data_IF_168635443247
#
_entry.id   IF_168635443247
#
_cell.length_a   1.000
_cell.length_b   1.000
_cell.length_c   1.000
_cell.angle_alpha   90.00
_cell.angle_beta   90.00
_cell.angle_gamma   90.00
#
_symmetry.space_group_name_H-M   'P 1'
#
loop_
_entity.id
_entity.type
_entity.pdbx_description
1 polymer ?
#
# COMPACT_ATOMS: atom_id res chain seq x y z
N UNK A 1 18.75 -4.23 51.56
CA UNK A 1 18.35 -3.07 51.35
C UNK A 1 18.47 -2.72 53.11
N UNK A 2 17.28 -3.35 53.89
CA UNK A 2 17.09 -3.20 55.43
C UNK A 2 18.02 -2.83 56.21
N UNK A 3 19.46 -3.66 55.92
CA UNK A 3 20.31 -3.72 57.05
C UNK A 3 21.56 -2.36 56.36
N UNK A 4 21.53 -2.40 55.56
CA UNK A 4 22.26 -1.05 54.71
C UNK A 4 22.04 0.52 55.75
N UNK A 5 20.07 0.47 55.22
CA UNK A 5 19.49 1.81 55.29
C UNK A 5 19.77 1.40 57.40
N UNK A 6 19.81 0.90 57.98
CA UNK A 6 19.90 0.91 59.67
C UNK A 6 21.54 0.91 59.88
N UNK A 7 22.57 0.81 58.90
CA UNK A 7 23.94 1.11 59.32
C UNK A 7 24.12 2.35 58.98
N UNK A 8 23.22 2.81 57.75
CA UNK A 8 23.67 4.61 56.94
C UNK A 8 22.47 5.64 58.01
N UNK A 9 21.67 5.33 58.76
CA UNK A 9 21.01 6.10 59.99
C UNK A 9 22.18 5.77 61.10
N UNK A 10 22.42 4.80 61.73
CA UNK A 10 23.68 4.42 62.88
C UNK A 10 24.45 5.73 62.61
N UNK A 11 24.58 5.83 61.06
CA UNK A 11 26.33 6.29 61.14
C UNK A 11 26.16 8.37 60.92
N UNK A 12 24.41 8.23 60.82
CA UNK A 12 24.47 9.87 60.46
C UNK A 12 24.01 10.30 62.17
N UNK A 13 23.23 9.39 62.87
CA UNK A 13 23.15 9.48 64.26
C UNK A 13 24.75 9.60 65.27
N UNK A 14 25.67 8.77 65.11
CA UNK A 14 26.98 9.15 65.02
C UNK A 14 27.56 10.59 65.31
N UNK A 15 26.97 11.05 64.05
CA UNK A 15 27.65 12.21 63.81
C UNK A 15 27.39 13.21 64.49
N UNK A 16 25.66 13.12 65.00
CA UNK A 16 25.17 14.11 65.92
C UNK A 16 25.36 14.08 67.48
N UNK A 17 25.91 12.74 67.55
CA UNK A 17 26.52 12.82 69.16
C UNK A 17 28.04 12.98 69.41
N UNK A 18 28.75 13.53 68.02
CA UNK A 18 30.14 13.78 68.51
C UNK A 18 30.07 15.32 68.96
N UNK A 19 29.23 16.31 68.94
CA UNK A 19 28.94 17.01 69.60
C UNK A 19 28.87 16.91 71.24
N UNK A 20 30.01 17.16 72.01
CA UNK A 20 30.20 17.21 73.73
C UNK A 20 31.04 16.08 74.25
N UNK A 21 31.63 15.72 74.22
CA UNK A 21 33.38 15.56 75.48
C UNK A 21 34.56 16.37 74.66
N UNK A 22 34.39 17.83 75.16
CA UNK A 22 36.08 18.41 76.04
C UNK A 22 35.83 19.90 75.52
N UNK A 23 35.73 20.53 76.52
CA UNK A 23 35.81 21.88 76.58
C UNK A 23 37.12 22.48 75.72
N UNK A 24 37.36 23.53 74.60
CA UNK A 24 38.03 24.57 74.82
C UNK A 24 37.63 25.66 73.56
N UNK A 25 36.91 26.80 73.43
CA UNK A 25 36.94 27.62 72.74
C UNK A 25 37.73 27.57 71.45
N UNK A 26 37.37 28.34 70.07
CA UNK A 26 38.10 27.89 68.80
C UNK A 26 38.74 29.62 68.78
N UNK A 27 39.75 29.69 67.53
CA UNK A 27 39.72 30.66 66.16
C UNK A 27 40.31 29.95 65.42
N UNK A 28 39.45 29.69 63.68
CA UNK A 28 40.31 29.65 62.67
C UNK A 28 39.72 27.78 62.05
N UNK A 29 38.93 27.58 61.86
CA UNK A 29 38.90 26.01 61.05
C UNK A 29 38.16 26.22 59.72
N UNK A 30 39.03 27.17 58.59
CA UNK A 30 39.01 27.52 57.08
C UNK A 30 39.10 25.82 56.53
N UNK A 31 40.59 25.17 56.72
CA UNK A 31 40.50 23.69 56.01
C UNK A 31 39.40 23.17 56.82
N UNK A 32 39.03 22.26 57.50
CA UNK A 32 37.76 21.84 57.65
C UNK A 32 36.50 21.81 57.11
N UNK A 33 36.14 23.44 56.66
CA UNK A 33 34.64 23.27 55.68
C UNK A 33 35.46 23.03 54.22
N UNK A 34 36.61 23.54 53.77
CA UNK A 34 37.00 22.90 52.51
C UNK A 34 37.02 21.81 52.09
N UNK A 35 37.88 20.55 53.22
CA UNK A 35 37.55 19.37 52.69
C UNK A 35 36.50 18.97 52.63
N UNK A 36 35.41 19.18 53.45
CA UNK A 36 33.95 18.87 53.87
C UNK A 36 33.13 19.15 52.26
N UNK A 37 33.59 20.30 51.65
CA UNK A 37 33.30 21.01 49.96
C UNK A 37 33.45 19.72 49.10
N UNK A 38 34.71 19.46 49.37
CA UNK A 38 35.63 18.60 48.19
C UNK A 38 34.92 17.40 47.85
N UNK A 39 34.62 16.87 49.16
CA UNK A 39 33.86 15.23 49.28
C UNK A 39 32.70 15.50 48.52
N UNK A 40 31.63 16.78 49.16
CA UNK A 40 30.29 16.58 48.73
C UNK A 40 30.36 16.65 47.02
N UNK A 41 31.62 17.47 46.66
CA UNK A 41 31.39 17.15 45.26
C UNK A 41 31.48 16.13 44.46
N UNK A 42 32.73 15.27 44.67
CA UNK A 42 32.71 13.88 44.56
C UNK A 42 31.50 12.99 44.23
N UNK A 43 30.99 13.01 45.56
CA UNK A 43 29.51 12.43 46.11
C UNK A 43 28.47 12.41 45.26
N UNK A 44 28.32 14.30 44.65
CA UNK A 44 27.15 14.52 43.93
C UNK A 44 27.55 13.94 42.41
N UNK A 45 28.83 13.78 41.73
CA UNK A 45 28.68 13.42 40.26
C UNK A 45 28.47 11.93 40.58
N UNK A 46 28.46 11.12 41.37
CA UNK A 46 27.81 9.55 41.45
C UNK A 46 26.42 9.77 41.83
N UNK A 47 25.68 10.78 42.05
CA UNK A 47 24.18 10.55 42.35
C UNK A 47 23.39 10.99 41.40
N UNK A 48 23.71 11.44 40.06
CA UNK A 48 23.06 11.29 38.55
C UNK A 48 23.73 10.38 38.09
N UNK A 49 23.65 9.67 36.94
CA UNK A 49 23.84 8.32 36.93
C UNK A 49 24.93 9.03 34.87
N UNK A 50 25.59 10.07 35.50
CA UNK A 50 26.89 10.28 34.24
C UNK A 50 28.22 9.71 34.74
N UNK A 51 28.23 8.23 34.53
CA UNK A 51 29.34 7.52 34.53
C UNK A 51 30.02 7.91 33.14
N UNK A 52 31.18 8.67 32.77
CA UNK A 52 32.13 8.76 31.85
C UNK A 52 32.24 7.24 31.44
N UNK A 53 31.73 6.74 30.57
CA UNK A 53 31.82 5.46 30.05
C UNK A 53 33.52 5.30 29.30
N UNK A 54 34.43 4.18 29.89
CA UNK A 54 35.31 4.19 28.91
C UNK A 54 35.26 3.23 28.44
N UNK A 55 34.30 3.39 27.08
CA UNK A 55 33.59 2.59 25.69
C UNK A 55 33.42 1.87 25.85
N UNK A 56 33.44 0.41 26.84
CA UNK A 56 33.16 -0.89 26.48
C UNK A 56 32.34 -1.88 27.66
N UNK A 57 31.41 -1.35 28.54
CA UNK A 57 30.41 -2.33 29.28
C UNK A 57 29.06 -1.84 29.37
N UNK A 58 27.82 -3.27 29.03
CA UNK A 58 26.69 -2.73 28.40
C UNK A 58 26.17 -1.86 29.22
N UNK A 59 25.24 -0.65 28.69
CA UNK A 59 24.86 0.77 29.29
C UNK A 59 23.28 -0.04 29.62
N UNK A 60 23.34 -0.72 30.44
CA UNK A 60 22.19 -0.83 31.23
C UNK A 60 21.48 0.48 31.57
N UNK A 61 20.40 0.98 30.65
CA UNK A 61 19.65 2.37 31.02
C UNK A 61 18.12 1.48 31.95
N UNK A 62 18.12 1.89 33.00
CA UNK A 62 16.74 1.77 33.80
C UNK A 62 15.85 3.10 33.59
N UNK A 63 16.07 4.04 32.66
CA UNK A 63 15.53 4.64 31.89
C UNK A 63 15.30 4.15 30.50
N UNK A 64 14.81 5.15 29.49
CA UNK A 64 14.92 4.41 27.92
C UNK A 64 16.59 4.42 27.41
N UNK A 65 16.59 3.15 26.54
CA UNK A 65 17.91 2.95 25.94
C UNK A 65 17.64 3.18 24.97
N UNK A 66 19.58 4.19 24.77
CA UNK A 66 19.83 4.70 23.17
C UNK A 66 21.21 4.05 23.17
N UNK A 67 20.86 3.23 21.27
CA UNK A 67 21.60 3.32 20.59
C UNK A 67 21.66 4.31 19.64
N UNK A 68 23.43 4.54 19.31
CA UNK A 68 23.49 6.29 18.99
C UNK A 68 22.80 7.22 19.00
N UNK A 69 21.73 7.11 20.52
CA UNK A 69 21.16 8.32 21.29
C UNK A 69 21.38 7.94 23.06
N UNK A 70 21.17 9.19 23.59
CA UNK A 70 21.57 9.27 25.21
C UNK A 70 19.77 9.42 25.73
N UNK A 71 18.78 9.65 25.46
CA UNK A 71 17.87 9.96 25.73
C UNK A 71 16.25 9.19 24.82
N UNK A 72 16.57 8.21 25.30
CA UNK A 72 15.36 7.13 24.66
C UNK A 72 13.93 7.42 24.94
N UNK A 73 13.28 6.80 23.94
CA UNK A 73 11.82 7.43 24.29
C UNK A 73 11.04 6.24 24.01
N UNK A 74 11.35 4.73 23.79
CA UNK A 74 10.52 3.82 24.65
C UNK A 74 12.17 2.70 25.48
N UNK A 75 11.64 1.71 26.28
CA UNK A 75 12.54 1.20 26.63
C UNK A 75 13.61 0.73 25.51
N UNK A 76 13.85 0.92 24.02
CA UNK A 76 14.40 1.13 23.34
C UNK A 76 13.89 1.75 22.16
N UNK A 77 15.17 2.71 22.04
CA UNK A 77 15.80 3.76 20.93
C UNK A 77 16.71 2.94 19.55
N UNK A 78 16.30 2.06 18.47
CA UNK A 78 17.57 1.78 18.24
C UNK A 78 18.35 2.76 17.00
N UNK A 79 19.61 2.96 17.38
CA UNK A 79 20.71 3.35 16.01
C UNK A 79 21.18 2.12 15.68
N UNK A 80 22.37 1.96 14.87
CA UNK A 80 22.20 1.43 13.37
C UNK A 80 23.63 0.51 13.52
N UNK A 81 23.41 -0.65 13.90
CA UNK A 81 24.68 -1.66 14.23
C UNK A 81 25.60 -2.05 13.48
N UNK A 82 26.76 -2.03 12.93
CA UNK A 82 27.66 -2.51 12.04
C UNK A 82 27.22 -3.70 11.03
N UNK A 83 26.16 -4.85 11.32
CA UNK A 83 25.94 -5.76 10.13
C UNK A 83 24.62 -6.14 9.66
N UNK A 84 23.95 -6.81 8.79
CA UNK A 84 23.18 -6.93 8.30
C UNK A 84 21.87 -7.93 9.01
N UNK A 85 21.01 -7.61 8.54
CA UNK A 85 19.85 -6.31 8.70
C UNK A 85 19.74 -5.89 10.13
N UNK A 86 20.48 -4.61 10.37
CA UNK A 86 19.62 -3.71 11.51
C UNK A 86 18.47 -3.36 11.64
N UNK A 87 17.83 -2.97 13.13
CA UNK A 87 16.24 -3.07 12.97
C UNK A 87 16.30 -1.88 12.25
N UNK A 88 16.87 -0.77 12.09
CA UNK A 88 16.30 0.52 11.90
C UNK A 88 17.70 1.39 11.02
N UNK A 89 18.68 0.29 9.87
CA UNK A 89 19.70 0.94 9.85
C UNK A 89 19.88 2.37 8.79
N UNK A 90 20.32 3.33 9.21
CA UNK A 90 20.61 4.04 8.58
C UNK A 90 22.25 4.31 8.21
N UNK A 91 22.31 4.45 6.42
CA UNK A 91 23.51 3.47 5.79
C UNK A 91 24.22 5.18 5.70
N UNK A 92 25.55 5.00 6.26
CA UNK A 92 26.41 5.91 6.63
C UNK A 92 26.73 7.37 5.28
N UNK A 93 26.59 6.76 4.22
CA UNK A 93 27.31 7.28 2.60
C UNK A 93 26.01 7.24 2.47
N UNK A 94 24.82 6.75 2.48
CA UNK A 94 23.74 7.07 1.57
C UNK A 94 22.74 7.34 1.64
N UNK A 95 22.32 7.61 3.33
CA UNK A 95 21.64 8.25 4.14
C UNK A 95 20.10 7.44 4.17
N UNK A 96 20.16 6.53 3.72
CA UNK A 96 18.90 5.78 3.49
C UNK A 96 18.24 4.86 4.48
N UNK A 97 17.35 5.08 5.23
CA UNK A 97 17.02 3.81 6.08
C UNK A 97 16.64 2.72 5.86
N UNK A 98 16.86 1.61 6.45
CA UNK A 98 16.65 -0.14 6.18
C UNK A 98 16.35 -0.68 7.40
N UNK A 99 15.12 -0.65 7.64
CA UNK A 99 14.28 -1.70 8.71
C UNK A 99 14.91 -2.66 8.35
N UNK A 100 15.34 -3.47 8.86
CA UNK A 100 15.93 -4.73 8.16
C UNK A 100 16.46 -5.05 7.30
N UNK A 101 17.70 -3.96 7.11
CA UNK A 101 18.44 -4.42 5.93
C UNK A 101 19.78 -3.62 6.45
N UNK A 102 21.44 -3.41 5.86
CA UNK A 102 22.45 -3.00 6.00
C UNK A 102 22.47 -2.45 4.92
N UNK A 103 22.17 -3.27 3.73
CA UNK A 103 22.49 -2.33 2.61
C UNK A 103 20.72 -1.54 1.93
N UNK A 104 20.30 -0.88 2.54
CA UNK A 104 19.08 -0.31 1.51
C UNK A 104 19.40 0.26 -0.03
N UNK A 105 18.37 -0.44 -0.41
CA UNK A 105 18.28 -0.49 -1.72
C UNK A 105 17.15 1.14 -2.42
N UNK A 106 16.61 1.33 -1.31
CA UNK A 106 15.20 2.85 -1.37
C UNK A 106 15.15 3.48 -0.47
N UNK A 107 15.27 4.98 -0.21
CA UNK A 107 14.82 5.88 0.55
C UNK A 107 14.87 5.20 1.58
N UNK A 108 13.58 4.33 2.04
CA UNK A 108 13.05 3.83 2.95
C UNK A 108 13.17 2.23 2.43
N UNK A 109 13.34 0.99 2.87
CA UNK A 109 14.01 0.00 2.53
C UNK A 109 13.15 -0.55 3.90
N UNK A 110 12.26 -1.98 3.52
CA UNK A 110 12.04 -3.08 4.47
C UNK A 110 11.87 -4.08 4.26
N UNK A 111 13.09 -4.84 4.92
CA UNK A 111 13.70 -5.86 4.83
C UNK A 111 14.72 -6.30 3.38
N UNK A 112 14.70 -7.38 3.08
CA UNK A 112 16.35 -7.81 2.24
C UNK A 112 15.24 -8.48 1.04
N UNK A 113 15.54 -7.52 -0.32
CA UNK A 113 15.13 -8.29 -1.52
C UNK A 113 15.50 -7.06 -2.59
N UNK A 114 15.31 -7.74 -3.82
CA UNK A 114 15.30 -7.09 -4.93
C UNK A 114 14.81 -5.59 -5.32
N UNK A 115 15.10 -4.29 -5.20
CA UNK A 115 13.89 -3.35 -6.23
C UNK A 115 14.02 -3.21 -7.23
N UNK A 116 12.82 -3.74 -8.48
CA UNK A 116 12.84 -4.28 -9.11
C UNK A 116 12.01 -2.79 -10.07
N UNK A 117 11.85 -1.72 -9.39
CA UNK A 117 11.14 -0.05 -9.89
C UNK A 117 11.52 0.72 -9.58
N UNK A 118 12.72 0.92 -9.15
CA UNK A 118 13.76 1.87 -8.53
C UNK A 118 13.34 3.11 -9.77
N UNK A 119 12.98 4.09 -9.24
CA UNK A 119 12.85 5.45 -9.82
C UNK A 119 14.28 6.30 -9.99
N UNK A 120 15.29 5.80 -10.54
CA UNK A 120 16.59 6.32 -10.55
C UNK A 120 17.57 6.31 -9.43
N UNK A 121 18.63 7.50 -9.47
CA UNK A 121 19.47 6.93 -8.81
C UNK A 121 20.38 8.33 -8.02
N UNK A 122 19.92 8.53 -6.48
CA UNK A 122 19.90 7.58 -5.79
C UNK A 122 17.69 7.47 -5.65
N UNK A 123 17.42 6.00 -5.54
CA UNK A 123 15.77 5.38 -5.25
C UNK A 123 15.92 5.76 -4.18
N UNK A 124 14.62 7.48 -4.16
CA UNK A 124 14.02 7.75 -2.56
C UNK A 124 13.24 6.76 -2.86
N UNK A 125 12.45 6.11 -3.00
CA UNK A 125 11.20 5.15 -3.10
C UNK A 125 11.20 4.36 -1.53
N UNK A 126 9.73 4.02 -1.36
CA UNK A 126 9.65 3.00 0.28
C UNK A 126 10.02 1.57 -0.71
N UNK A 127 10.81 0.72 -0.55
CA UNK A 127 10.33 -0.58 -0.76
C UNK A 127 10.22 -1.56 0.86
N UNK A 128 9.02 -2.71 0.54
CA UNK A 128 8.69 -3.16 1.57
C UNK A 128 8.85 -4.57 0.99
N UNK A 129 9.42 -5.98 1.39
CA UNK A 129 9.32 -7.09 0.72
C UNK A 129 8.22 -7.72 1.13
N UNK A 130 7.63 -7.29 1.89
CA UNK A 130 6.15 -8.03 2.08
C UNK A 130 5.12 -7.24 1.74
N UNK A 131 3.63 -7.43 2.23
CA UNK A 131 2.72 -6.60 2.09
C UNK A 131 2.69 -5.01 2.67
N UNK A 132 2.11 -4.04 2.21
CA UNK A 132 2.24 -2.89 2.47
C UNK A 132 0.49 -2.81 3.43
N UNK A 133 0.34 -2.64 4.82
CA UNK A 133 -0.74 -2.19 5.08
C UNK A 133 -1.08 -0.72 5.55
N UNK A 134 -2.04 -0.33 4.96
CA UNK A 134 -2.49 1.68 5.15
C UNK A 134 -3.93 1.23 5.81
N UNK A 135 -3.91 1.83 7.27
CA UNK A 135 -5.33 1.90 7.64
C UNK A 135 -6.78 2.67 7.08
N UNK A 136 -5.91 4.11 6.18
CA UNK A 136 -6.82 4.96 5.52
C UNK A 136 -6.12 5.07 4.16
N UNK A 137 -6.69 5.71 3.34
CA UNK A 137 -6.58 6.00 1.63
C UNK A 137 -4.77 6.15 1.28
N UNK A 138 -4.48 5.37 0.42
CA UNK A 138 -3.19 5.81 0.03
C UNK A 138 -3.73 6.98 -1.49
N UNK A 139 -2.41 7.93 -1.55
CA UNK A 139 -2.40 8.82 -2.70
C UNK A 139 -1.40 8.17 -3.41
N UNK A 140 -1.61 7.76 -4.63
CA UNK A 140 -0.18 7.59 -5.63
C UNK A 140 -0.64 7.77 -7.17
N UNK A 141 0.77 8.90 -7.35
CA UNK A 141 0.89 9.86 -7.86
C UNK A 141 0.17 11.25 -7.50
N UNK A 142 1.17 12.31 -7.79
CA UNK A 142 1.48 13.28 -7.91
C UNK A 142 1.43 14.38 -8.46
N UNK A 143 1.51 13.83 -10.04
CA UNK A 143 1.83 14.63 -11.24
C UNK A 143 0.82 13.99 -12.14
N UNK A 144 1.18 14.77 -13.52
CA UNK A 144 0.91 14.21 -14.97
C UNK A 144 1.34 13.45 -14.65
N UNK A 145 0.52 12.23 -15.40
CA UNK A 145 1.31 11.07 -16.11
C UNK A 145 2.44 9.75 -15.35
N UNK A 146 1.83 9.68 -14.34
CA UNK A 146 2.04 8.63 -12.97
C UNK A 146 1.27 7.92 -13.49
N UNK A 147 1.47 6.63 -13.06
CA UNK A 147 1.07 5.20 -13.50
C UNK A 147 0.93 4.22 -12.40
N UNK A 148 -0.13 3.58 -12.24
CA UNK A 148 -0.10 2.92 -11.17
C UNK A 148 0.11 1.39 -11.63
N UNK A 149 1.42 0.29 -11.20
CA UNK A 149 1.97 -0.79 -11.87
C UNK A 149 1.43 -1.91 -10.69
N UNK A 150 0.53 -3.12 -11.16
CA UNK A 150 0.05 -3.75 -10.49
C UNK A 150 0.13 -5.15 -11.43
N UNK A 151 1.20 -6.17 -10.74
CA UNK A 151 1.45 -7.11 -11.63
C UNK A 151 0.57 -8.70 -11.08
N UNK A 152 -0.26 -8.00 -9.97
CA UNK A 152 -0.84 -9.44 -9.89
C UNK A 152 -2.47 -8.30 -10.30
N UNK A 153 -3.83 -9.29 -8.78
CA UNK A 153 -4.90 -8.67 -8.93
C UNK A 153 -5.05 -7.91 -8.00
N UNK A 154 -6.04 -6.60 -8.40
CA UNK A 154 -6.33 -5.69 -7.87
C UNK A 154 -7.61 -6.46 -7.48
N UNK A 155 -7.97 -6.36 -6.27
CA UNK A 155 -9.08 -7.01 -5.62
C UNK A 155 -10.16 -5.81 -5.00
N UNK A 156 -10.71 -4.98 -5.81
CA UNK A 156 -11.63 -3.80 -4.92
C UNK A 156 -12.88 -4.53 -5.14
N UNK A 157 -14.09 -3.57 -3.96
CA UNK A 157 -15.27 -3.21 -4.37
C UNK A 157 -16.20 -2.65 -5.12
N UNK A 158 -14.89 -1.75 -4.90
CA UNK A 158 -15.54 0.06 -6.49
C UNK A 158 -14.12 0.42 -7.11
N UNK A 159 -14.35 0.14 -8.68
CA UNK A 159 -13.39 0.71 -8.79
C UNK A 159 -13.80 2.07 -9.76
N UNK A 160 -13.10 3.39 -9.47
CA UNK A 160 -13.44 4.45 -10.31
C UNK A 160 -12.49 5.07 -11.17
N UNK A 161 -12.81 5.24 -12.17
CA UNK A 161 -11.55 6.02 -13.13
C UNK A 161 -12.30 7.24 -13.72
N UNK A 162 -11.21 8.18 -13.43
CA UNK A 162 -11.56 9.48 -14.04
C UNK A 162 -11.66 9.64 -15.78
N UNK A 163 -10.83 8.63 -16.78
CA UNK A 163 -9.85 8.24 -17.51
C UNK A 163 -10.87 6.75 -18.41
N UNK A 164 -9.81 6.37 -19.51
CA UNK A 164 -10.29 5.68 -20.06
C UNK A 164 -9.65 4.26 -19.54
N UNK A 165 -10.30 3.18 -19.67
CA UNK A 165 -9.89 1.36 -19.79
C UNK A 165 -9.29 1.31 -20.83
N UNK A 166 -7.89 1.11 -20.80
CA UNK A 166 -7.06 0.92 -22.28
C UNK A 166 -6.21 -0.18 -21.79
N UNK A 167 -6.52 -0.90 -22.97
CA UNK A 167 -5.10 -2.33 -22.21
C UNK A 167 -3.97 -1.85 -23.03
N UNK A 168 -2.90 -3.14 -23.00
CA UNK A 168 -1.45 -2.66 -22.99
C UNK A 168 -1.11 -3.37 -24.76
N UNK A 169 -1.95 -4.12 -24.75
CA UNK A 169 -1.83 -4.80 -26.08
C UNK A 169 -3.15 -4.90 -27.07
N UNK A 170 -3.57 -4.50 -27.81
CA UNK A 170 -4.71 -4.52 -29.07
C UNK A 170 -5.09 -5.92 -29.16
N UNK A 171 -6.56 -6.12 -29.12
CA UNK A 171 -7.61 -7.17 -28.89
C UNK A 171 -7.04 -8.47 -28.08
N UNK A 172 -6.01 -8.28 -26.88
CA UNK A 172 -5.50 -9.35 -26.40
C UNK A 172 -6.39 -9.71 -24.62
N UNK A 173 -7.25 -8.77 -24.37
CA UNK A 173 -7.83 -8.91 -23.12
C UNK A 173 -9.31 -8.21 -23.17
N UNK A 174 -10.24 -9.44 -22.43
CA UNK A 174 -11.52 -9.45 -22.10
C UNK A 174 -11.52 -8.44 -21.14
N UNK A 175 -12.56 -7.54 -21.17
CA UNK A 175 -13.68 -7.28 -19.39
C UNK A 175 -14.38 -8.41 -19.15
N UNK A 176 -13.84 -8.99 -18.33
CA UNK A 176 -14.57 -10.19 -17.40
C UNK A 176 -13.91 -11.35 -17.82
N UNK A 177 -13.98 -12.58 -17.38
CA UNK A 177 -13.96 -14.06 -17.72
C UNK A 177 -14.15 -14.72 -18.12
N UNK A 178 -14.35 -15.15 -19.32
CA UNK A 178 -14.98 -16.43 -20.12
C UNK A 178 -14.63 -17.66 -19.18
N UNK A 179 -14.06 -18.23 -19.17
CA UNK A 179 -13.42 -19.30 -18.16
C UNK A 179 -14.12 -19.59 -17.17
N UNK A 180 -13.65 -18.45 -16.43
CA UNK A 180 -14.69 -18.71 -15.06
C UNK A 180 -15.74 -17.98 -14.83
N UNK A 181 -16.93 -18.49 -14.32
CA UNK A 181 -18.12 -17.57 -14.81
C UNK A 181 -18.44 -15.98 -14.19
N UNK A 182 -16.61 -15.52 -13.80
CA UNK A 182 -16.80 -14.30 -13.48
C UNK A 182 -17.31 -13.11 -14.94
N UNK A 183 -18.39 -13.00 -15.08
CA UNK A 183 -19.24 -11.54 -15.54
C UNK A 183 -19.55 -10.45 -14.70
N UNK A 184 -19.63 -9.41 -15.56
CA UNK A 184 -20.61 -8.48 -15.17
C UNK A 184 -21.55 -8.30 -15.16
N UNK A 185 -22.67 -8.04 -14.21
CA UNK A 185 -23.70 -7.92 -14.06
C UNK A 185 -24.71 -7.41 -15.36
N UNK A 186 -24.32 -5.71 -15.41
CA UNK A 186 -25.23 -5.01 -16.51
C UNK A 186 -23.91 -3.79 -17.01
N UNK A 187 -23.72 -3.94 -18.61
CA UNK A 187 -23.42 -2.60 -19.00
C UNK A 187 -24.01 -1.58 -19.18
N UNK A 188 -23.57 -0.48 -18.22
CA UNK A 188 -24.38 0.64 -19.12
C UNK A 188 -23.47 1.52 -19.50
N UNK A 189 -23.78 2.34 -20.83
CA UNK A 189 -22.96 3.77 -21.76
C UNK A 189 -23.88 4.38 -21.79
N UNK A 190 -23.47 5.43 -21.36
CA UNK A 190 -23.98 6.81 -21.97
C UNK A 190 -24.16 7.34 -22.88
N UNK A 191 -22.71 6.96 -23.93
CA UNK A 191 -22.25 6.99 -25.60
C UNK A 191 -22.27 5.83 -26.70
N UNK A 192 -22.36 5.48 -27.05
CA UNK A 192 -22.51 4.40 -28.36
C UNK A 192 -21.45 3.06 -27.77
N UNK A 193 -21.10 2.41 -28.31
CA UNK A 193 -20.72 0.63 -27.98
C UNK A 193 -20.58 0.69 -28.97
N UNK A 194 -19.22 0.23 -29.63
CA UNK A 194 -18.46 -0.23 -30.76
C UNK A 194 -18.06 -1.30 -30.72
N UNK A 195 -18.12 -2.57 -31.51
CA UNK A 195 -17.40 -3.74 -31.37
C UNK A 195 -17.00 -3.76 -32.69
N UNK A 196 -15.53 -4.31 -32.99
CA UNK A 196 -14.99 -4.57 -33.81
C UNK A 196 -14.98 -5.90 -34.32
N UNK A 197 -15.16 -7.17 -33.70
CA UNK A 197 -15.89 -8.39 -33.98
C UNK A 197 -17.17 -8.69 -33.72
N UNK A 198 -17.39 -9.80 -33.44
CA UNK A 198 -19.01 -10.26 -33.42
C UNK A 198 -19.49 -10.11 -32.09
N UNK A 199 -20.60 -9.50 -32.02
CA UNK A 199 -21.55 -9.66 -30.80
C UNK A 199 -22.64 -10.75 -30.47
N UNK A 200 -22.57 -11.92 -29.55
CA UNK A 200 -23.34 -12.57 -29.77
C UNK A 200 -24.05 -12.54 -27.87
N UNK A 201 -25.49 -12.47 -28.13
CA UNK A 201 -26.64 -12.15 -27.23
C UNK A 201 -26.91 -13.79 -27.00
N UNK A 202 -26.93 -13.79 -25.61
CA UNK A 202 -27.30 -16.01 -25.29
C UNK A 202 -26.49 -16.41 -26.27
N UNK A 203 -25.35 -16.36 -27.05
CA UNK A 203 -24.87 -17.51 -27.32
C UNK A 203 -23.00 -17.13 -27.40
N UNK A 204 -22.21 -17.95 -27.07
CA UNK A 204 -20.85 -17.44 -27.10
C UNK A 204 -20.16 -17.88 -28.13
N UNK A 205 -20.59 -18.31 -29.58
CA UNK A 205 -19.92 -18.49 -31.40
C UNK A 205 -21.03 -17.57 -32.02
N UNK A 206 -20.91 -16.67 -31.91
CA UNK A 206 -21.63 -16.14 -32.82
C UNK A 206 -20.88 -16.25 -34.33
N UNK A 207 -21.84 -16.64 -35.70
CA UNK A 207 -21.53 -16.82 -36.73
C UNK A 207 -21.38 -16.08 -37.73
N UNK A 208 -22.41 -14.58 -37.01
CA UNK A 208 -22.59 -13.28 -37.66
C UNK A 208 -22.15 -11.98 -37.01
N UNK A 209 -21.74 -10.91 -37.48
CA UNK A 209 -21.68 -9.60 -36.45
C UNK A 209 -22.61 -9.31 -35.35
N UNK A 210 -23.82 -10.22 -35.61
CA UNK A 210 -24.73 -9.84 -34.22
C UNK A 210 -25.56 -11.16 -34.81
N UNK A 211 -25.27 -12.40 -33.85
CA UNK A 211 -25.97 -13.34 -33.15
C UNK A 211 -26.89 -13.12 -32.35
N UNK A 212 -28.12 -13.59 -32.24
CA UNK A 212 -29.30 -13.58 -31.08
C UNK A 212 -29.40 -15.32 -30.51
N UNK A 213 -29.35 -15.90 -29.93
CA UNK A 213 -29.85 -16.86 -29.54
C UNK A 213 -31.27 -16.39 -28.87
N UNK A 214 -32.51 -16.20 -29.30
CA UNK A 214 -33.81 -15.90 -29.00
C UNK A 214 -34.14 -14.80 -30.19
N UNK A 215 -35.05 -14.36 -29.42
CA UNK A 215 -35.93 -13.04 -29.89
C UNK A 215 -35.44 -11.63 -29.96
N UNK A 216 -35.39 -10.62 -30.96
CA UNK A 216 -35.28 -9.75 -31.13
C UNK A 216 -36.43 -9.05 -30.75
N UNK A 217 -36.87 -7.84 -29.73
CA UNK A 217 -38.06 -6.98 -29.95
C UNK A 217 -37.99 -5.89 -30.40
N UNK A 218 -38.29 -5.02 -31.48
CA UNK A 218 -38.09 -3.48 -31.66
C UNK A 218 -39.32 -2.73 -30.96
N UNK A 219 -38.70 -1.82 -30.18
CA UNK A 219 -39.99 -1.51 -29.39
C UNK A 219 -40.33 -0.29 -30.42
N UNK A 220 -41.55 1.04 -30.46
CA UNK A 220 -41.55 1.89 -31.43
C UNK A 220 -41.00 2.59 -31.91
N UNK A 221 -41.00 2.54 -33.54
CA UNK A 221 -39.71 3.17 -33.98
C UNK A 221 -38.22 2.52 -34.30
N UNK A 222 -38.14 1.04 -33.94
CA UNK A 222 -36.85 0.23 -33.89
C UNK A 222 -37.14 -0.45 -35.25
N UNK A 223 -36.09 -0.52 -35.72
CA UNK A 223 -35.98 -1.03 -37.42
C UNK A 223 -34.30 -2.33 -37.35
N UNK A 224 -34.53 -2.98 -38.62
CA UNK A 224 -33.58 -3.57 -38.87
C UNK A 224 -33.40 -2.95 -40.29
N UNK A 225 -32.39 -2.98 -40.41
CA UNK A 225 -31.86 -1.68 -42.16
C UNK A 225 -30.77 -3.44 -42.40
N UNK A 226 -30.68 -3.61 -43.55
CA UNK A 226 -29.44 -4.42 -44.25
C UNK A 226 -28.37 -3.13 -44.91
N UNK A 227 -27.63 -3.87 -45.74
CA UNK A 227 -26.74 -3.17 -46.23
C UNK A 227 -27.42 -2.69 -47.51
N UNK A 228 -26.79 -1.34 -48.31
CA UNK A 228 -26.54 -0.78 -49.27
C UNK A 228 -26.32 -1.51 -50.43
N UNK A 229 -25.74 -2.78 -50.34
CA UNK A 229 -25.62 -3.47 -51.68
C UNK A 229 -25.85 -4.60 -51.71
N UNK A 230 -26.72 -5.71 -50.60
CA UNK A 230 -27.21 -7.04 -50.85
C UNK A 230 -27.68 -7.16 -49.95
N UNK A 231 -28.64 -5.59 -48.76
CA UNK A 231 -29.63 -5.79 -47.72
C UNK A 231 -30.57 -7.11 -48.41
N UNK A 232 -30.81 -8.29 -47.57
CA UNK A 232 -31.94 -9.33 -47.45
C UNK A 232 -31.81 -9.78 -45.90
N UNK A 233 -33.57 -9.84 -45.39
CA UNK A 233 -33.94 -9.76 -44.02
C UNK A 233 -33.75 -11.42 -44.49
N UNK A 234 -33.13 -12.06 -44.06
CA UNK A 234 -32.99 -13.79 -44.61
C UNK A 234 -33.83 -14.29 -43.27
N UNK A 235 -35.11 -14.50 -43.41
CA UNK A 235 -35.89 -15.40 -42.28
C UNK A 235 -35.66 -16.74 -42.43
N UNK A 236 -34.73 -17.52 -42.10
CA UNK A 236 -34.88 -19.18 -41.83
C UNK A 236 -35.06 -19.88 -40.92
N UNK A 237 -35.86 -20.55 -40.42
CA UNK A 237 -36.28 -21.73 -39.83
C UNK A 237 -37.21 -22.60 -40.37
N UNK A 238 -36.75 -24.12 -39.40
CA UNK A 238 -37.18 -25.35 -39.88
C UNK A 238 -38.58 -25.67 -39.86
N UNK A 239 -39.31 -24.40 -39.02
CA UNK A 239 -40.69 -24.39 -38.64
C UNK A 239 -41.59 -22.99 -39.68
N UNK A 240 -40.47 -22.52 -40.46
CA UNK A 240 -40.69 -21.64 -41.81
C UNK A 240 -41.01 -19.92 -40.90
N UNK A 241 -40.87 -18.75 -41.78
CA UNK A 241 -40.64 -17.56 -41.19
C UNK A 241 -42.01 -16.45 -41.61
N UNK A 242 -42.74 -15.87 -41.02
CA UNK A 242 -43.59 -15.32 -41.14
C UNK A 242 -43.08 -13.77 -40.36
N UNK A 243 -43.61 -12.68 -41.42
CA UNK A 243 -43.43 -11.05 -40.95
C UNK A 243 -44.80 -11.05 -41.07
N UNK A 244 -45.27 -11.27 -39.85
CA UNK A 244 -46.91 -10.64 -39.66
C UNK A 244 -46.68 -9.71 -38.49
N UNK A 245 -47.05 -8.21 -39.05
CA UNK A 245 -47.65 -7.33 -37.82
C UNK A 245 -48.28 -6.06 -38.70
N UNK A 246 -49.85 -5.56 -38.62
CA UNK A 246 -50.14 -4.50 -38.85
C UNK A 246 -50.53 -3.91 -40.48
N UNK A 247 -50.08 -3.21 -41.07
CA UNK A 247 -50.13 -2.69 -42.73
C UNK A 247 -48.93 -3.23 -42.56
N UNK A 248 -48.58 -4.21 -43.40
CA UNK A 248 -47.18 -4.29 -43.82
C UNK A 248 -47.06 -3.29 -45.34
N UNK A 249 -45.76 -3.16 -45.32
CA UNK A 249 -45.56 -2.86 -47.32
C UNK A 249 -44.67 -2.89 -47.61
N UNK A 250 -44.27 -4.09 -48.70
CA UNK A 250 -43.31 -4.13 -49.41
C UNK A 250 -43.13 -3.40 -50.37
N UNK A 251 -41.80 -2.67 -50.54
CA UNK A 251 -41.65 -1.56 -50.85
C UNK A 251 -40.08 -2.33 -52.00
N UNK A 252 -40.50 -2.45 -53.54
CA UNK A 252 -39.79 -3.04 -54.33
C UNK A 252 -39.08 -1.60 -54.81
N UNK A 253 -37.72 -1.92 -54.95
CA UNK A 253 -37.47 -0.88 -55.90
C UNK A 253 -37.55 -0.84 -57.55
N UNK A 254 -38.23 -1.90 -57.95
CA UNK A 254 -38.71 -2.17 -58.95
C UNK A 254 -39.74 -3.02 -59.22
N UNK A 255 -40.48 -2.74 -60.57
CA UNK A 255 -42.24 -2.81 -60.25
C UNK A 255 -42.09 -4.40 -60.90
N UNK A 256 -41.31 -4.86 -59.83
CA UNK A 256 -41.14 -6.76 -60.35
C UNK A 256 -40.79 -7.03 -58.85
N UNK A 257 -41.96 -7.43 -58.07
CA UNK A 257 -42.31 -8.40 -57.15
C UNK A 257 -42.59 -9.68 -57.26
N UNK A 258 -41.56 -11.07 -57.27
CA UNK A 258 -41.71 -12.13 -57.38
C UNK A 258 -41.46 -13.03 -56.15
N UNK A 259 -42.62 -13.63 -55.38
CA UNK A 259 -42.42 -14.82 -54.80
C UNK A 259 -42.66 -15.98 -55.35
N UNK A 260 -41.57 -17.01 -54.30
CA UNK A 260 -41.37 -17.92 -54.83
C UNK A 260 -41.25 -19.20 -54.14
N UNK A 261 -42.83 -19.90 -54.12
CA UNK A 261 -43.21 -20.93 -53.59
C UNK A 261 -42.57 -22.35 -53.69
N UNK A 262 -41.29 -22.82 -53.97
CA UNK A 262 -40.67 -24.14 -53.68
C UNK A 262 -42.21 -25.16 -53.03
N UNK A 263 -42.91 -25.63 -53.87
CA UNK A 263 -43.66 -26.72 -53.52
C UNK A 263 -42.83 -27.95 -52.65
N UNK A 264 -43.24 -28.45 -51.44
CA UNK A 264 -42.58 -29.21 -50.60
C UNK A 264 -42.30 -30.69 -51.41
#
# INVERSE_FOLDING_TARGET
>A
MANLIKMMARFTLEIQHLRWRRKIRPKRPLLSGFMLAAITLVVGVCLFGLYFAYADGPNIFTEDVGIGTSSPSGPLHVGVGTTAPQALFVHSTTGKVGIGTTSPTAGLTIGTGTVDHSSGTPADDLYVTGNLEVDGSTYLGDAAGDSLVIYGTLTAGILEYSGNLIPDTDNSYDIGDASTPLRWKDAHFAGTGTFGGNVGIGTTSPGQLLSVAGNIELTTGGHIIGDSWNAYIGLSTAGGSSLVWGNSSFHAASNLLRFYINGT
#
